data_IF_536408261677
#
_entry.id   IF_536408261677
#
_cell.length_a   1.000
_cell.length_b   1.000
_cell.length_c   1.000
_cell.angle_alpha   90.00
_cell.angle_beta   90.00
_cell.angle_gamma   90.00
#
_symmetry.space_group_name_H-M   'P 1'
#
loop_
_entity.id
_entity.type
_entity.pdbx_description
1 polymer ?
#
# COMPACT_ATOMS: atom_id res chain seq x y z
N UNK A 1 -23.22 -63.19 12.33
CA UNK A 1 -24.01 -62.67 11.89
C UNK A 1 -24.12 -60.91 12.15
N UNK A 2 -23.04 -59.87 11.74
CA UNK A 2 -22.74 -58.57 12.22
C UNK A 2 -24.15 -57.75 11.79
N UNK A 3 -24.47 -57.22 13.10
CA UNK A 3 -25.66 -55.79 12.85
C UNK A 3 -25.26 -54.59 12.44
N UNK A 4 -24.87 -54.52 10.89
CA UNK A 4 -25.29 -53.22 10.62
C UNK A 4 -25.85 -52.17 11.67
N UNK A 5 -24.80 -51.67 12.32
CA UNK A 5 -25.33 -49.94 13.09
C UNK A 5 -25.76 -49.36 11.70
N UNK A 6 -26.97 -48.79 11.41
CA UNK A 6 -27.18 -47.49 10.48
C UNK A 6 -26.98 -46.57 11.46
N UNK A 7 -26.22 -45.05 11.46
CA UNK A 7 -26.21 -44.63 12.09
C UNK A 7 -27.65 -43.73 11.92
N UNK A 8 -28.30 -42.93 13.13
CA UNK A 8 -29.34 -41.93 13.70
C UNK A 8 -28.92 -40.98 12.16
N UNK A 9 -30.28 -40.35 11.71
CA UNK A 9 -29.73 -39.15 10.36
C UNK A 9 -29.66 -37.59 12.06
N UNK A 10 -29.87 -38.11 13.09
CA UNK A 10 -29.35 -37.07 14.23
C UNK A 10 -27.75 -37.43 14.46
N UNK A 11 -27.21 -38.35 14.42
CA UNK A 11 -25.74 -38.19 14.62
C UNK A 11 -24.92 -38.43 13.53
N UNK A 12 -25.80 -38.46 12.04
CA UNK A 12 -24.99 -37.68 10.33
C UNK A 12 -25.09 -36.42 10.46
N UNK A 13 -25.88 -35.59 11.25
CA UNK A 13 -25.98 -33.76 11.19
C UNK A 13 -24.93 -33.61 11.80
N UNK A 14 -25.00 -34.15 13.06
CA UNK A 14 -24.12 -33.97 13.95
C UNK A 14 -22.31 -33.94 13.62
N UNK A 15 -21.70 -35.13 13.17
CA UNK A 15 -20.78 -35.63 12.38
C UNK A 15 -20.62 -34.67 11.55
N UNK A 16 -21.56 -34.77 10.28
CA UNK A 16 -21.61 -33.17 9.16
C UNK A 16 -21.06 -31.66 9.77
N UNK A 17 -21.75 -31.49 10.82
CA UNK A 17 -21.74 -30.35 11.47
C UNK A 17 -20.37 -30.05 11.89
N UNK A 18 -19.77 -30.87 12.65
CA UNK A 18 -18.31 -31.00 13.37
C UNK A 18 -17.41 -31.01 12.28
N UNK A 19 -17.59 -31.97 10.99
CA UNK A 19 -16.87 -31.55 9.68
C UNK A 19 -16.74 -30.03 9.05
N UNK A 20 -17.83 -29.62 8.85
CA UNK A 20 -18.07 -28.04 8.50
C UNK A 20 -17.44 -27.37 9.42
N UNK A 21 -17.55 -27.29 10.71
CA UNK A 21 -17.05 -26.86 11.47
C UNK A 21 -15.57 -26.87 11.26
N UNK A 22 -14.58 -27.74 11.12
CA UNK A 22 -13.22 -27.89 10.91
C UNK A 22 -12.83 -27.48 9.37
N UNK A 23 -13.68 -27.74 8.26
CA UNK A 23 -13.71 -26.85 7.23
C UNK A 23 -13.54 -25.90 7.20
N UNK A 24 -14.43 -24.83 7.86
CA UNK A 24 -14.56 -23.79 8.17
C UNK A 24 -13.17 -23.03 9.00
N UNK A 25 -12.97 -23.75 10.12
CA UNK A 25 -11.73 -23.24 10.63
C UNK A 25 -10.47 -23.31 9.45
N UNK A 26 -10.19 -24.29 9.11
CA UNK A 26 -9.67 -24.16 7.96
C UNK A 26 -9.25 -23.51 7.18
N UNK A 27 -10.55 -23.21 6.53
CA UNK A 27 -10.35 -22.14 5.63
C UNK A 27 -10.48 -20.58 6.06
N UNK A 28 -10.94 -20.47 7.41
CA UNK A 28 -10.20 -19.00 8.14
C UNK A 28 -8.96 -19.14 8.68
N UNK A 29 -8.55 -20.10 8.81
CA UNK A 29 -6.46 -20.48 9.05
C UNK A 29 -6.23 -20.18 7.50
N UNK A 30 -6.54 -20.62 6.78
CA UNK A 30 -6.19 -20.44 5.32
C UNK A 30 -6.10 -18.69 4.52
N UNK A 31 -7.33 -18.19 5.03
CA UNK A 31 -7.04 -17.05 5.07
C UNK A 31 -6.90 -15.89 5.56
N UNK A 32 -6.57 -16.11 7.05
CA UNK A 32 -5.49 -15.37 8.15
C UNK A 32 -4.05 -15.24 7.51
N UNK A 33 -3.73 -16.68 6.72
CA UNK A 33 -2.23 -17.01 6.08
C UNK A 33 -2.12 -16.07 4.77
N UNK A 34 -3.10 -16.32 3.90
CA UNK A 34 -3.15 -15.38 3.19
C UNK A 34 -3.06 -14.44 3.05
N UNK A 35 -4.15 -13.71 3.97
CA UNK A 35 -4.05 -12.02 4.35
C UNK A 35 -2.95 -11.53 5.26
N UNK A 36 -1.86 -12.64 5.71
CA UNK A 36 -0.86 -12.15 6.47
C UNK A 36 0.45 -12.03 5.44
N UNK A 37 0.39 -13.26 4.11
CA UNK A 37 1.31 -13.11 3.22
C UNK A 37 1.13 -12.08 1.90
N UNK A 38 -0.18 -11.65 2.13
CA UNK A 38 -0.70 -11.04 0.92
C UNK A 38 -0.85 -9.02 0.84
N UNK A 39 -0.47 -8.83 2.08
CA UNK A 39 -0.77 -7.40 2.37
C UNK A 39 0.41 -6.38 1.09
N UNK A 40 1.66 -6.99 1.40
CA UNK A 40 2.48 -6.45 0.48
C UNK A 40 2.22 -6.73 -0.80
N UNK A 41 1.78 -7.79 -1.42
CA UNK A 41 1.51 -8.05 -2.39
C UNK A 41 0.29 -7.07 -3.02
N UNK A 42 -0.80 -7.09 -2.31
CA UNK A 42 -2.05 -6.01 -2.64
C UNK A 42 -1.45 -4.53 -2.93
N UNK A 43 -0.43 -4.46 -1.79
CA UNK A 43 -0.16 -2.80 -1.58
C UNK A 43 0.68 -2.64 -3.00
N UNK A 44 1.59 -3.35 -3.39
CA UNK A 44 2.63 -3.36 -4.48
C UNK A 44 1.52 -3.01 -6.08
N UNK A 45 0.62 -4.09 -5.95
CA UNK A 45 -0.63 -4.38 -7.26
C UNK A 45 -1.11 -3.06 -7.03
N UNK A 46 -1.83 -2.40 -6.37
CA UNK A 46 -2.85 -0.83 -6.13
C UNK A 46 -1.65 0.37 -6.69
N UNK A 47 -0.83 -0.08 -5.93
CA UNK A 47 0.52 0.88 -6.52
C UNK A 47 0.96 1.22 -8.09
N UNK A 48 1.26 -0.13 -8.64
CA UNK A 48 1.08 -0.54 -9.66
C UNK A 48 -0.18 0.00 -10.63
N UNK A 49 -1.41 -0.79 -10.56
CA UNK A 49 -2.33 -0.26 -11.20
C UNK A 49 -2.42 1.19 -11.13
N UNK A 50 -2.34 2.32 -10.08
CA UNK A 50 -2.67 3.65 -9.87
C UNK A 50 -1.42 4.38 -10.99
N UNK A 51 -0.12 3.58 -11.49
CA UNK A 51 0.72 4.13 -12.13
C UNK A 51 0.57 3.72 -13.44
N UNK A 52 -0.51 2.57 -13.85
CA UNK A 52 -0.49 2.45 -15.15
C UNK A 52 -2.02 3.11 -15.56
N UNK A 53 -2.95 3.40 -14.86
CA UNK A 53 -4.36 4.10 -14.90
C UNK A 53 -4.06 5.55 -15.08
N UNK A 54 -3.25 6.32 -14.28
CA UNK A 54 -2.42 7.27 -14.77
C UNK A 54 -1.25 7.75 -15.56
N UNK A 55 -1.13 6.88 -16.19
CA UNK A 55 0.06 6.81 -17.40
C UNK A 55 1.16 7.40 -16.77
N UNK A 56 1.54 7.10 -16.12
CA UNK A 56 3.36 7.85 -14.83
C UNK A 56 4.11 6.79 -15.19
N UNK A 57 5.44 7.65 -15.32
CA UNK A 57 6.75 6.45 -14.83
C UNK A 57 7.01 5.54 -14.13
N UNK A 58 6.60 6.21 -12.61
CA UNK A 58 6.72 5.71 -11.39
C UNK A 58 5.42 5.81 -10.41
N UNK A 59 5.41 5.38 -9.28
CA UNK A 59 4.61 5.60 -8.23
C UNK A 59 5.17 5.10 -7.20
N UNK A 60 4.70 5.43 -5.80
CA UNK A 60 5.62 5.42 -4.58
C UNK A 60 4.65 5.25 -3.77
N UNK A 61 5.12 4.91 -2.35
CA UNK A 61 4.02 4.42 -0.83
C UNK A 61 5.26 5.26 0.29
N UNK A 62 4.93 5.81 1.06
CA UNK A 62 5.25 6.45 2.15
C UNK A 62 4.79 6.32 3.23
N UNK A 63 5.17 5.45 4.29
CA UNK A 63 4.44 5.57 5.54
C UNK A 63 4.75 6.25 6.71
N UNK A 64 4.16 6.71 7.76
CA UNK A 64 4.42 7.22 8.60
C UNK A 64 5.23 7.08 10.04
N UNK A 65 6.09 6.79 10.40
CA UNK A 65 6.58 6.57 11.63
C UNK A 65 6.54 7.52 12.75
N UNK A 66 5.75 7.33 13.82
CA UNK A 66 5.13 8.00 14.47
C UNK A 66 6.43 8.27 15.92
N UNK A 67 6.83 7.67 16.12
CA UNK A 67 8.11 7.70 16.82
C UNK A 67 9.05 8.48 16.67
N UNK A 68 9.76 8.41 15.12
CA UNK A 68 10.89 9.41 14.92
C UNK A 68 10.20 10.73 14.11
N UNK A 69 8.41 11.25 14.04
CA UNK A 69 8.04 11.91 13.30
C UNK A 69 8.78 12.06 12.08
N UNK A 70 8.97 10.69 10.74
CA UNK A 70 9.48 11.03 10.13
C UNK A 70 8.57 10.10 8.36
N UNK A 71 8.16 10.35 7.52
CA UNK A 71 7.80 9.48 6.70
C UNK A 71 8.92 8.48 5.95
N UNK A 72 8.81 7.16 5.97
CA UNK A 72 9.67 6.07 5.47
C UNK A 72 9.35 5.84 4.07
N UNK A 73 10.32 5.62 3.23
CA UNK A 73 10.16 4.93 1.95
C UNK A 73 9.70 3.65 1.90
N UNK A 74 8.51 3.15 1.65
CA UNK A 74 8.14 1.76 1.82
C UNK A 74 8.07 0.83 0.37
N UNK A 75 7.49 1.79 -1.12
CA UNK A 75 7.39 0.99 -2.00
C UNK A 75 7.68 2.00 -2.99
N UNK A 76 8.09 1.27 -3.74
CA UNK A 76 8.36 2.23 -5.40
C UNK A 76 8.04 1.51 -6.42
N UNK A 77 7.82 1.60 -7.93
CA UNK A 77 7.67 0.58 -9.20
C UNK A 77 8.94 0.53 -9.76
N UNK A 78 9.80 1.63 -9.54
CA UNK A 78 10.62 2.30 -10.47
C UNK A 78 12.01 1.48 -9.37
N UNK A 79 12.37 1.45 -8.55
CA UNK A 79 13.37 1.45 -7.52
C UNK A 79 13.07 -0.06 -6.88
N UNK A 80 14.52 -0.77 -6.81
CA UNK A 80 14.65 -2.08 -5.49
C UNK A 80 14.49 -1.55 -4.06
N UNK A 81 13.45 -2.47 -3.25
CA UNK A 81 13.06 -2.35 -2.49
C UNK A 81 14.02 -2.46 -1.10
N UNK A 82 15.23 -2.78 -1.51
CA UNK A 82 16.65 -2.79 -0.69
C UNK A 82 17.30 -1.41 -0.29
N UNK A 83 17.12 -0.66 -1.56
CA UNK A 83 17.20 1.25 -1.86
C UNK A 83 16.58 2.15 -0.88
N UNK A 84 15.51 1.58 -0.62
CA UNK A 84 14.53 2.63 -0.34
C UNK A 84 13.94 3.14 0.93
N UNK A 85 14.28 2.00 1.87
CA UNK A 85 14.40 1.91 3.16
C UNK A 85 14.72 3.25 3.88
N UNK A 86 15.95 3.37 3.40
CA UNK A 86 16.97 5.06 4.26
C UNK A 86 16.64 5.99 3.59
N UNK A 87 15.84 6.00 3.07
CA UNK A 87 15.40 7.48 2.07
C UNK A 87 13.95 7.91 3.44
N UNK A 88 14.41 8.82 4.04
CA UNK A 88 13.11 9.41 5.08
C UNK A 88 12.88 10.47 4.92
N UNK A 89 12.01 11.50 5.29
CA UNK A 89 11.03 12.63 5.10
C UNK A 89 10.72 13.16 6.16
N UNK A 90 11.35 14.12 6.62
CA UNK A 90 10.22 14.68 8.14
C UNK A 90 9.25 15.17 7.81
N UNK A 91 8.42 15.31 8.96
CA UNK A 91 6.72 15.43 8.57
C UNK A 91 6.90 17.08 8.16
N UNK A 92 5.76 17.58 7.73
CA UNK A 92 5.73 18.86 7.11
C UNK A 92 7.17 19.51 5.88
N UNK A 93 8.38 18.29 5.44
CA UNK A 93 9.32 18.74 4.64
C UNK A 93 8.40 18.05 3.38
N UNK A 94 9.36 18.94 2.57
CA UNK A 94 8.80 18.23 1.50
C UNK A 94 7.53 18.70 0.74
N UNK A 95 6.68 17.87 -0.21
CA UNK A 95 5.73 18.15 -0.93
C UNK A 95 4.55 16.55 -0.04
N UNK A 96 5.84 15.71 0.21
CA UNK A 96 5.23 14.51 0.93
C UNK A 96 4.68 14.28 2.33
N UNK A 97 5.97 15.45 3.11
CA UNK A 97 5.58 15.69 4.45
C UNK A 97 4.46 17.14 4.70
N UNK A 98 4.08 17.38 3.50
CA UNK A 98 3.08 18.58 3.58
C UNK A 98 1.88 17.81 3.80
N UNK A 99 1.69 16.38 2.63
CA UNK A 99 0.92 16.17 2.57
C UNK A 99 -0.03 15.35 3.62
N UNK A 100 1.18 14.64 3.95
CA UNK A 100 0.66 13.71 5.18
C UNK A 100 0.38 14.57 6.21
N UNK A 101 0.22 15.79 6.30
CA UNK A 101 0.11 16.72 7.84
C UNK A 101 -0.73 17.51 7.69
N UNK A 102 -1.25 17.74 6.71
CA UNK A 102 -2.08 18.48 6.41
C UNK A 102 -3.93 17.62 5.67
N UNK A 103 -3.09 16.62 4.99
CA UNK A 103 -4.66 15.73 4.36
C UNK A 103 -4.68 16.85 2.86
N UNK A 104 -3.89 17.01 2.41
CA UNK A 104 -4.47 17.95 1.24
C UNK A 104 -3.24 17.55 0.25
N UNK A 105 -3.99 16.76 -0.42
CA UNK A 105 -3.24 15.97 -1.70
C UNK A 105 -2.62 17.33 -2.67
N UNK A 106 -2.13 17.50 -3.32
CA UNK A 106 -1.25 18.29 -3.91
C UNK A 106 -1.14 17.21 -5.86
N UNK A 107 -1.45 18.18 -6.64
CA UNK A 107 -1.01 17.95 -8.04
C UNK A 107 -0.25 18.76 -8.84
N UNK A 108 1.44 18.73 -9.30
CA UNK A 108 2.12 19.89 -9.47
C UNK A 108 2.49 18.93 -11.19
N UNK A 109 2.93 20.27 -11.90
CA UNK A 109 3.58 19.42 -13.54
C UNK A 109 5.00 19.94 -13.68
N UNK A 110 5.69 20.40 -12.66
CA UNK A 110 6.86 20.70 -12.65
C UNK A 110 7.48 21.08 -11.40
N UNK A 111 7.64 19.83 -10.33
CA UNK A 111 8.63 19.95 -9.04
C UNK A 111 9.57 21.26 -8.89
N UNK A 112 10.01 22.04 -9.55
CA UNK A 112 11.08 22.63 -9.43
C UNK A 112 10.36 24.39 -9.56
N UNK A 113 8.93 24.25 -9.82
CA UNK A 113 8.48 24.89 -9.60
C UNK A 113 7.18 25.85 -8.05
N UNK A 114 7.48 24.40 -7.49
CA UNK A 114 6.87 24.63 -6.10
C UNK A 114 7.57 24.54 -4.82
N UNK A 115 7.79 25.68 -4.28
CA UNK A 115 8.71 25.95 -3.36
C UNK A 115 9.23 25.15 -1.83
N UNK A 116 7.88 24.03 -2.03
CA UNK A 116 7.85 22.44 -0.81
C UNK A 116 8.98 21.86 -1.70
N UNK A 117 9.11 21.72 -2.97
CA UNK A 117 9.98 21.16 -3.43
C UNK A 117 11.34 20.41 -2.65
N UNK A 118 11.68 19.23 -2.67
CA UNK A 118 12.72 18.64 -1.42
C UNK A 118 13.23 17.79 -2.27
N UNK A 119 14.24 17.95 -3.24
CA UNK A 119 15.24 17.51 -4.15
C UNK A 119 16.12 16.41 -3.21
N UNK A 120 16.34 16.32 -2.11
CA UNK A 120 17.07 15.20 -1.62
C UNK A 120 17.30 13.79 -1.93
N UNK A 121 15.03 13.85 -2.00
CA UNK A 121 14.78 12.27 -2.23
C UNK A 121 15.28 11.81 -3.16
N UNK A 122 15.12 12.54 -4.55
CA UNK A 122 15.50 12.34 -5.86
C UNK A 122 17.41 12.42 -5.64
N UNK A 123 18.18 13.01 -5.26
CA UNK A 123 19.23 12.61 -4.66
C UNK A 123 20.00 11.43 -4.47
N UNK A 124 18.94 10.52 -3.50
CA UNK A 124 19.15 9.51 -2.91
C UNK A 124 18.59 8.39 -3.43
N UNK A 125 17.86 8.46 -4.45
CA UNK A 125 16.91 7.49 -4.67
C UNK A 125 17.56 7.34 -6.52
N UNK A 126 18.17 8.17 -7.06
CA UNK A 126 19.08 8.40 -8.01
C UNK A 126 17.96 8.57 -9.19
N UNK A 127 16.73 8.45 -8.60
CA UNK A 127 15.31 9.06 -9.98
C UNK A 127 14.85 10.42 -9.90
N UNK A 128 15.02 10.50 -11.25
CA UNK A 128 14.61 12.07 -11.44
C UNK A 128 13.19 12.71 -11.26
N UNK A 129 12.57 13.69 -10.45
CA UNK A 129 10.76 13.51 -10.26
C UNK A 129 11.03 15.30 -10.98
N UNK A 130 9.97 15.14 -12.26
CA UNK A 130 9.52 15.82 -13.40
C UNK A 130 8.49 17.15 -13.00
N UNK A 131 7.21 15.88 -12.73
CA UNK A 131 6.10 16.35 -12.18
C UNK A 131 5.49 15.18 -11.15
N UNK A 132 4.36 15.53 -10.39
CA UNK A 132 4.22 14.59 -9.21
C UNK A 132 2.60 15.02 -8.57
N UNK A 133 1.79 13.76 -8.59
CA UNK A 133 0.69 13.86 -8.22
C UNK A 133 0.67 13.26 -6.88
N UNK A 134 0.48 13.43 -5.35
CA UNK A 134 0.88 12.96 -3.88
C UNK A 134 -0.58 13.42 -3.30
N UNK A 135 -0.79 12.45 -2.50
CA UNK A 135 -2.63 12.07 -2.28
C UNK A 135 -2.07 11.55 -0.71
N UNK A 136 -3.00 11.81 0.21
CA UNK A 136 -2.93 11.21 1.50
C UNK A 136 -3.13 9.66 1.99
N UNK A 137 -2.60 8.62 2.61
CA UNK A 137 -2.81 7.66 2.93
C UNK A 137 -4.02 7.61 4.21
N UNK A 138 -4.88 6.85 3.85
CA UNK A 138 -5.78 7.24 5.14
C UNK A 138 -6.34 5.78 5.82
N UNK A 139 -6.08 5.46 7.22
CA UNK A 139 -7.08 4.29 7.62
C UNK A 139 -7.65 4.91 9.03
N UNK A 140 -9.48 4.51 8.58
CA UNK A 140 -10.10 5.13 9.70
C UNK A 140 -10.17 6.76 10.14
N UNK A 141 -10.25 7.43 9.16
CA UNK A 141 -9.88 8.82 9.52
C UNK A 141 -8.13 9.35 9.62
N UNK A 142 -7.41 8.41 10.04
CA UNK A 142 -6.04 8.84 10.28
C UNK A 142 -5.23 8.63 9.46
N UNK A 143 -4.41 9.56 8.96
CA UNK A 143 -3.40 9.68 7.56
C UNK A 143 -2.34 8.66 8.43
N UNK A 144 -1.75 7.89 7.41
CA UNK A 144 -0.92 6.87 7.81
C UNK A 144 0.29 7.01 6.97
N UNK A 145 0.00 7.51 5.99
CA UNK A 145 1.13 7.79 5.05
C UNK A 145 0.25 9.04 3.44
N UNK A 146 1.36 8.51 2.46
CA UNK A 146 1.40 9.23 1.40
C UNK A 146 1.65 8.63 0.05
N UNK A 147 0.63 7.95 -0.84
CA UNK A 147 0.61 7.75 -1.82
C UNK A 147 0.70 8.90 -2.97
N UNK A 148 1.94 8.34 -4.06
CA UNK A 148 2.54 9.36 -4.90
C UNK A 148 2.45 8.88 -6.40
N UNK A 149 2.02 9.39 -7.25
CA UNK A 149 2.37 8.98 -8.40
C UNK A 149 3.33 9.75 -9.64
N UNK A 150 4.23 10.28 -10.71
CA UNK A 150 5.74 10.33 -9.90
C UNK A 150 5.68 10.82 -12.06
N UNK A 151 5.79 11.87 -12.60
CA UNK A 151 6.42 11.83 -14.32
C UNK A 151 5.18 11.20 -15.11
N UNK A 152 4.29 12.06 -15.26
CA UNK A 152 2.69 11.97 -16.06
C UNK A 152 3.77 11.69 -17.60
N UNK A 153 3.38 10.35 -18.28
CA UNK A 153 4.01 10.56 -19.49
C UNK A 153 3.70 11.04 -20.50
N UNK A 154 2.85 11.90 -20.46
CA UNK A 154 2.36 13.46 -21.40
C UNK A 154 2.61 14.36 -20.55
N UNK A 155 3.17 15.59 -20.79
CA UNK A 155 3.99 16.55 -20.23
C UNK A 155 2.53 17.60 -20.18
N UNK A 156 2.02 17.21 -18.78
CA UNK A 156 0.46 18.07 -18.20
C UNK A 156 0.56 17.33 -16.90
N UNK A 157 -0.47 18.31 -16.25
CA UNK A 157 -0.69 17.39 -14.35
C UNK A 157 -1.09 16.21 -14.89
N UNK A 158 -1.54 15.88 -14.02
CA UNK A 158 -2.60 14.17 -13.48
C UNK A 158 -3.66 14.45 -13.67
N UNK A 159 -4.69 14.39 -14.12
CA UNK A 159 -6.27 14.52 -14.73
C UNK A 159 -6.97 13.25 -14.33
#
# INVERSE_FOLDING_TARGET
>A
MAKNHIPNLAEILRDKEKENAKLRSLIRVSQIITSSLERENVIKSVIELARDMLQSQAASLFLIDESSKELIFDFSTDLDSYRTREIRIPLGKGIAGYVAMTGKSVNIENVNQDSRWYAEVDQKSGFKTRSLLCVPLKFQDKIIGTVQVLNKLKNSKFS
#
